data_IF_535713404702
#
_entry.id   IF_535713404702
#
_cell.length_a   1.000
_cell.length_b   1.000
_cell.length_c   1.000
_cell.angle_alpha   90.00
_cell.angle_beta   90.00
_cell.angle_gamma   90.00
#
_symmetry.space_group_name_H-M   'P 1'
#
loop_
_entity.id
_entity.type
_entity.pdbx_description
1 polymer ?
#
# COMPACT_ATOMS: atom_id res chain seq x y z
N UNK A 1 -20.72 -5.74 -28.26
CA UNK A 1 -20.49 -5.87 -26.52
C UNK A 1 -18.83 -5.41 -25.99
N UNK A 2 -19.50 -4.72 -25.31
CA UNK A 2 -18.28 -3.44 -24.41
C UNK A 2 -17.50 -5.02 -23.24
N UNK A 3 -16.74 -4.70 -23.67
CA UNK A 3 -15.90 -5.44 -21.92
C UNK A 3 -14.51 -4.66 -21.48
N UNK A 4 -14.91 -3.94 -20.79
CA UNK A 4 -13.95 -3.92 -19.60
C UNK A 4 -12.60 -3.73 -20.43
N UNK A 5 -12.22 -2.22 -20.13
CA UNK A 5 -10.89 -1.27 -20.57
C UNK A 5 -10.23 -1.46 -18.78
N UNK A 6 -9.34 -2.54 -18.73
CA UNK A 6 -8.63 -2.73 -17.28
C UNK A 6 -7.67 -1.52 -17.54
N UNK A 7 -7.80 -0.95 -16.42
CA UNK A 7 -6.15 0.17 -16.63
C UNK A 7 -5.11 -0.64 -15.89
N UNK A 8 -4.52 -0.90 -16.84
CA UNK A 8 -3.09 -1.54 -17.37
C UNK A 8 -2.12 -0.56 -16.73
N UNK A 9 -1.71 -0.05 -15.29
CA UNK A 9 -0.96 0.61 -14.60
C UNK A 9 0.60 0.38 -15.41
N UNK A 10 1.09 0.87 -16.61
CA UNK A 10 2.18 0.91 -16.74
C UNK A 10 3.01 1.89 -16.00
N UNK A 11 4.03 1.21 -15.28
CA UNK A 11 5.07 2.40 -14.28
C UNK A 11 6.18 2.43 -15.40
N UNK A 12 6.40 4.06 -15.08
CA UNK A 12 7.40 4.74 -15.98
C UNK A 12 8.90 3.47 -15.77
N UNK A 13 9.77 3.65 -16.75
CA UNK A 13 10.99 2.78 -16.39
C UNK A 13 12.08 3.43 -15.72
N UNK A 14 12.06 3.60 -14.41
CA UNK A 14 13.66 3.20 -13.40
C UNK A 14 14.18 2.37 -13.07
N UNK A 15 15.47 2.16 -13.45
CA UNK A 15 15.90 0.56 -12.64
C UNK A 15 16.28 0.89 -11.48
N UNK A 16 15.09 0.75 -10.29
CA UNK A 16 15.33 0.23 -9.29
C UNK A 16 14.16 -0.75 -9.47
N UNK A 17 14.58 -2.46 -9.03
CA UNK A 17 13.72 -3.19 -8.55
C UNK A 17 12.49 -2.69 -7.48
N UNK A 18 11.34 -3.28 -7.89
CA UNK A 18 10.30 -3.22 -6.63
C UNK A 18 10.21 -3.41 -5.44
N UNK A 19 10.70 -2.45 -4.91
CA UNK A 19 10.49 -2.59 -3.09
C UNK A 19 8.86 -2.99 -2.68
N UNK A 20 9.41 -4.16 -2.57
CA UNK A 20 8.23 -5.22 -1.89
C UNK A 20 8.72 -5.85 -0.41
N UNK A 21 8.18 -5.76 0.48
CA UNK A 21 8.95 -5.93 1.95
C UNK A 21 9.32 -6.84 1.99
N UNK A 22 10.83 -6.62 1.98
CA UNK A 22 11.58 -7.28 1.87
C UNK A 22 12.11 -8.67 3.21
N UNK A 23 11.85 -8.19 3.85
CA UNK A 23 12.22 -9.06 5.08
C UNK A 23 10.90 -10.39 5.17
N UNK A 24 11.08 -11.79 5.58
CA UNK A 24 10.05 -12.78 5.70
C UNK A 24 9.49 -12.69 6.73
N UNK A 25 9.56 -11.84 7.53
CA UNK A 25 8.71 -11.24 8.64
C UNK A 25 7.61 -10.14 8.48
N UNK A 26 7.83 -9.03 7.69
CA UNK A 26 7.32 -8.05 6.98
C UNK A 26 6.14 -8.69 5.70
N UNK A 27 6.51 -9.80 5.24
CA UNK A 27 5.80 -10.40 4.15
C UNK A 27 4.98 -11.00 4.58
N UNK A 28 5.36 -12.07 6.12
CA UNK A 28 4.14 -12.69 6.67
C UNK A 28 3.52 -11.69 7.18
N UNK A 29 3.41 -10.24 8.09
CA UNK A 29 2.69 -9.91 8.70
C UNK A 29 1.55 -9.12 7.76
N UNK A 30 2.17 -8.45 6.31
CA UNK A 30 1.61 -7.85 5.42
C UNK A 30 -0.02 -9.05 4.92
N UNK A 31 0.61 -10.02 4.50
CA UNK A 31 -0.15 -11.45 3.99
C UNK A 31 -1.06 -11.47 5.03
N UNK A 32 -1.01 -11.69 6.67
CA UNK A 32 -1.51 -12.18 7.52
C UNK A 32 -2.88 -11.25 7.63
N UNK A 33 -2.61 -9.41 7.26
CA UNK A 33 -3.76 -8.36 7.56
C UNK A 33 -4.30 -8.80 6.25
N UNK A 34 -3.65 -8.58 4.91
CA UNK A 34 -4.07 -9.12 3.89
C UNK A 34 -5.52 -10.17 4.13
N UNK A 35 -5.04 -11.13 4.82
CA UNK A 35 -6.47 -12.09 4.59
C UNK A 35 -7.56 -12.26 5.81
N UNK A 36 -7.06 -10.82 6.60
CA UNK A 36 -8.30 -10.00 7.51
C UNK A 36 -9.17 -9.24 6.87
N UNK A 37 -8.42 -8.43 6.21
CA UNK A 37 -9.38 -7.46 5.41
C UNK A 37 -10.34 -8.56 3.96
N UNK A 38 -9.88 -9.18 3.89
CA UNK A 38 -10.74 -10.30 2.52
C UNK A 38 -11.48 -10.94 3.58
N UNK A 39 -11.58 -11.57 4.72
CA UNK A 39 -12.27 -11.69 5.84
C UNK A 39 -13.50 -10.71 5.76
N UNK A 40 -13.41 -9.38 6.23
CA UNK A 40 -14.00 -8.48 6.35
C UNK A 40 -15.22 -8.13 5.23
N UNK A 41 -14.25 -8.50 3.84
CA UNK A 41 -15.25 -8.13 2.20
C UNK A 41 -15.65 -9.26 2.47
N UNK A 42 -15.51 -10.47 2.15
CA UNK A 42 -16.55 -11.60 2.21
C UNK A 42 -18.00 -11.33 3.57
N UNK A 43 -16.74 -10.96 4.82
CA UNK A 43 -18.30 -10.94 5.89
C UNK A 43 -19.24 -10.13 5.01
N UNK A 44 -19.15 -8.46 4.80
CA UNK A 44 -20.06 -7.47 3.82
C UNK A 44 -20.67 -7.92 3.21
N UNK A 45 -20.15 -8.87 1.89
CA UNK A 45 -20.88 -9.31 0.63
C UNK A 45 -21.78 -10.30 1.45
N UNK A 46 -21.43 -11.04 2.52
CA UNK A 46 -22.57 -12.03 3.32
C UNK A 46 -23.98 -10.57 3.71
N UNK A 47 -23.36 -10.09 4.54
CA UNK A 47 -24.40 -8.90 5.24
C UNK A 47 -25.09 -8.20 4.36
N UNK A 48 -25.03 -7.81 2.94
CA UNK A 48 -25.72 -7.49 1.68
C UNK A 48 -26.60 -8.70 1.34
N UNK A 49 -26.10 -9.50 0.89
CA UNK A 49 -27.06 -10.70 0.77
C UNK A 49 -28.07 -11.01 1.90
N UNK A 50 -27.88 -11.16 2.66
CA UNK A 50 -28.97 -11.47 3.95
C UNK A 50 -29.68 -9.79 4.50
N UNK A 51 -29.62 -8.96 3.51
CA UNK A 51 -30.45 -7.53 3.95
C UNK A 51 -30.72 -6.70 5.09
N UNK A 52 -28.91 -7.03 5.41
CA UNK A 52 -28.83 -6.12 6.54
C UNK A 52 -29.15 -4.61 6.86
N UNK A 53 -29.46 -4.22 7.79
CA UNK A 53 -29.60 -3.13 7.97
C UNK A 53 -28.67 -2.26 7.84
N UNK A 54 -28.69 -0.50 7.03
CA UNK A 54 -27.85 0.29 6.09
C UNK A 54 -26.77 1.02 7.46
N UNK A 55 -27.58 0.95 8.72
CA UNK A 55 -26.07 1.15 9.40
C UNK A 55 -24.70 0.13 9.72
N UNK A 56 -25.59 -0.67 10.05
CA UNK A 56 -24.42 -1.75 10.10
C UNK A 56 -23.53 -1.78 9.37
N UNK A 57 -24.21 -2.51 7.53
CA UNK A 57 -23.28 -2.02 6.73
C UNK A 57 -22.31 -1.09 6.62
N UNK A 58 -22.48 0.40 7.12
CA UNK A 58 -21.68 1.26 7.09
C UNK A 58 -20.55 1.30 7.90
N UNK A 59 -20.72 0.58 9.14
CA UNK A 59 -20.13 -0.11 10.21
C UNK A 59 -19.17 -0.71 10.01
N UNK A 60 -19.66 -1.65 9.21
CA UNK A 60 -18.50 -2.88 8.05
C UNK A 60 -17.52 -2.21 7.29
N UNK A 61 -17.95 -1.44 6.68
CA UNK A 61 -17.65 -0.46 5.41
C UNK A 61 -16.58 0.53 5.96
N UNK A 62 -16.77 1.07 7.23
CA UNK A 62 -15.84 1.96 7.79
C UNK A 62 -14.99 1.33 8.11
N UNK A 63 -15.11 -0.40 9.25
CA UNK A 63 -14.02 -1.27 9.78
C UNK A 63 -13.11 -1.61 8.05
N UNK A 64 -13.70 -1.50 7.40
CA UNK A 64 -12.47 -2.27 5.73
C UNK A 64 -11.89 -0.94 5.77
N UNK A 65 -12.28 -0.04 5.55
CA UNK A 65 -11.26 1.28 5.35
C UNK A 65 -10.09 1.71 6.33
N UNK A 66 -10.52 1.65 7.40
CA UNK A 66 -9.94 1.27 8.53
C UNK A 66 -8.68 0.13 8.40
N UNK A 67 -9.02 -0.83 8.27
CA UNK A 67 -8.19 -2.08 7.85
C UNK A 67 -7.19 -1.76 6.96
N UNK A 68 -7.85 -1.35 5.59
CA UNK A 68 -6.98 -0.77 4.42
C UNK A 68 -5.84 0.10 4.30
N UNK A 69 -6.42 0.98 5.26
CA UNK A 69 -5.41 2.81 5.78
C UNK A 69 -4.86 1.60 6.65
N UNK A 70 -4.37 1.45 7.40
CA UNK A 70 -3.83 0.87 8.45
C UNK A 70 -2.24 0.49 7.82
N UNK A 71 -3.10 -0.51 6.88
CA UNK A 71 -2.06 -1.72 6.03
C UNK A 71 -1.60 -1.02 5.34
N UNK A 72 -1.80 0.60 4.55
CA UNK A 72 -1.16 1.43 3.80
C UNK A 72 0.08 2.03 4.78
N UNK A 73 -0.55 2.19 5.56
CA UNK A 73 0.59 3.30 6.80
C UNK A 73 1.70 2.37 6.82
N UNK A 74 1.43 0.84 7.43
CA UNK A 74 2.65 0.05 7.66
C UNK A 74 3.28 -0.64 6.27
N UNK A 75 2.85 -0.39 5.31
CA UNK A 75 3.57 -1.13 3.98
C UNK A 75 4.72 0.66 3.36
N UNK A 76 3.67 1.59 3.66
CA UNK A 76 4.48 2.98 3.27
C UNK A 76 5.91 3.42 4.18
N UNK A 77 5.70 3.08 5.76
CA UNK A 77 6.38 3.10 6.99
C UNK A 77 7.55 2.72 6.22
N UNK A 78 7.59 1.11 5.91
CA UNK A 78 8.63 -0.22 5.45
C UNK A 78 9.22 0.36 4.61
N UNK A 79 9.07 1.11 3.43
CA UNK A 79 9.27 1.25 2.37
C UNK A 79 10.25 2.80 2.33
N UNK A 80 9.68 3.16 3.60
CA UNK A 80 10.41 4.90 4.05
C UNK A 80 11.88 4.24 4.61
N UNK A 81 11.66 3.80 5.31
CA UNK A 81 12.50 3.00 6.80
C UNK A 81 13.81 2.38 5.38
N UNK A 82 13.46 1.98 4.71
CA UNK A 82 14.09 0.91 3.79
C UNK A 82 15.11 2.33 2.82
N UNK A 83 14.66 2.81 1.85
CA UNK A 83 14.96 3.89 1.23
C UNK A 83 16.13 4.85 1.69
N UNK A 84 14.92 5.29 3.19
CA UNK A 84 16.35 6.40 3.81
C UNK A 84 17.56 5.73 4.67
N UNK A 85 17.54 4.33 4.97
CA UNK A 85 18.44 3.44 5.51
C UNK A 85 19.67 3.25 4.38
N UNK A 86 18.89 2.87 3.40
CA UNK A 86 19.82 2.62 2.15
C UNK A 86 21.00 3.81 1.87
N UNK A 87 20.34 4.54 1.66
CA UNK A 87 20.76 6.15 1.42
C UNK A 87 21.77 6.77 2.52
N UNK A 88 21.19 6.52 3.53
CA UNK A 88 21.98 6.89 5.24
C UNK A 88 22.92 5.91 5.40
N UNK A 89 23.46 4.82 5.04
CA UNK A 89 24.85 3.49 5.08
C UNK A 89 25.80 3.74 3.72
N UNK A 90 25.55 4.40 3.20
CA UNK A 90 26.56 4.43 1.87
C UNK A 90 27.17 3.92 0.80
N UNK A 91 25.70 3.45 0.66
CA UNK A 91 25.80 2.22 -1.04
C UNK A 91 25.54 2.84 -2.18
N UNK A 92 26.18 4.13 -1.95
CA UNK A 92 26.44 4.42 -3.80
C UNK A 92 28.40 5.31 -3.24
N UNK A 93 28.79 4.42 -3.76
CA UNK A 93 30.09 4.61 -4.21
C UNK A 93 30.11 5.89 -5.74
N UNK A 94 28.89 5.94 -6.41
CA UNK A 94 28.92 6.81 -7.40
C UNK A 94 27.88 7.16 -7.33
N UNK A 95 27.56 8.46 -8.05
CA UNK A 95 26.71 9.90 -7.94
C UNK A 95 26.20 9.95 -6.49
N UNK A 96 26.63 11.28 -6.64
CA UNK A 96 25.66 12.28 -6.13
C UNK A 96 24.45 11.92 -6.25
N UNK A 97 23.33 11.70 -5.35
CA UNK A 97 22.17 11.76 -5.33
C UNK A 97 21.91 12.93 -4.67
N UNK A 98 21.36 13.94 -5.27
CA UNK A 98 20.58 15.20 -4.81
C UNK A 98 19.73 15.23 -3.20
N UNK A 99 19.81 15.43 -2.23
CA UNK A 99 18.86 15.33 -1.66
C UNK A 99 17.65 15.62 -1.36
N UNK A 100 17.38 17.11 -2.06
CA UNK A 100 16.37 17.46 -3.17
C UNK A 100 15.45 16.35 -3.79
N UNK A 101 16.05 15.70 -4.61
CA UNK A 101 15.07 14.47 -5.11
C UNK A 101 15.20 13.18 -4.47
N UNK A 102 15.18 12.78 -3.48
CA UNK A 102 14.98 11.73 -2.87
C UNK A 102 13.53 12.56 -1.88
N UNK A 103 13.46 13.54 -1.31
CA UNK A 103 12.76 14.63 -0.34
C UNK A 103 11.40 14.32 -1.96
N UNK A 104 11.80 14.75 -2.67
CA UNK A 104 10.59 15.49 -3.74
C UNK A 104 10.29 13.72 -4.17
N UNK A 105 10.63 12.36 -4.34
CA UNK A 105 9.88 11.34 -4.02
C UNK A 105 9.07 11.21 -3.24
N UNK A 106 9.52 11.28 -1.85
CA UNK A 106 9.00 11.15 -0.59
C UNK A 106 8.00 11.95 -0.64
N UNK A 107 7.81 13.23 -1.13
CA UNK A 107 6.38 14.15 -0.64
C UNK A 107 5.52 13.75 -2.14
N UNK A 108 5.75 12.90 -3.36
CA UNK A 108 5.06 13.09 -4.19
C UNK A 108 4.28 11.50 -3.86
N UNK A 109 5.36 10.60 -3.00
CA UNK A 109 4.47 9.27 -2.66
C UNK A 109 3.88 9.66 -1.63
N UNK A 110 3.90 10.22 -0.59
CA UNK A 110 2.97 10.82 0.57
C UNK A 110 1.42 11.92 -0.43
N UNK A 111 1.77 12.81 -1.27
CA UNK A 111 0.84 13.17 -1.82
C UNK A 111 -0.11 12.36 -2.37
N UNK A 112 0.50 11.15 -3.22
CA UNK A 112 -0.11 10.53 -3.79
C UNK A 112 -0.91 9.32 -2.71
N UNK A 113 -1.12 9.22 -1.47
CA UNK A 113 -1.68 8.60 -0.19
C UNK A 113 -2.15 9.21 0.49
N UNK A 114 -2.13 10.58 0.65
CA UNK A 114 -3.11 11.49 0.92
C UNK A 114 -4.44 12.41 0.06
N UNK A 115 -4.62 11.84 -0.42
CA UNK A 115 -5.65 12.57 -1.75
C UNK A 115 -7.03 11.96 -0.70
#
# INVERSE_FOLDING_TARGET
MDVGSQIFYTPPLYSSEPAVPHSPEEKKRVVTRLRRIQGQALALERAVNEGTECGALLQQLAALRGAATGLMAEVLESHLRETFLQTAQGGRQDATIEPEAEIDLLMRLVRSYLK
#
